data_IF_206824214016
#
_entry.id   IF_206824214016
#
_cell.length_a   1.000
_cell.length_b   1.000
_cell.length_c   1.000
_cell.angle_alpha   90.00
_cell.angle_beta   90.00
_cell.angle_gamma   90.00
#
_symmetry.space_group_name_H-M   'P 1'
#
loop_
_entity.id
_entity.type
_entity.pdbx_description
1 polymer ?
#
# COMPACT_ATOMS: atom_id res chain seq x y z
N UNK A 1 -2.73 -19.19 1.43
CA UNK A 1 -2.74 -17.47 2.04
C UNK A 1 -3.91 -16.66 2.20
N UNK A 2 -4.44 -16.32 3.18
CA UNK A 2 -6.00 -16.01 2.90
C UNK A 2 -5.87 -13.97 2.97
N UNK A 3 -6.67 -13.41 2.19
CA UNK A 3 -6.99 -11.89 1.96
C UNK A 3 -7.39 -11.39 3.20
N UNK A 4 -6.75 -10.62 4.02
CA UNK A 4 -7.57 -10.17 5.18
C UNK A 4 -8.28 -8.76 4.68
N UNK A 5 -9.79 -8.91 4.34
CA UNK A 5 -10.30 -7.93 3.82
C UNK A 5 -11.04 -6.51 4.31
N UNK A 6 -11.11 -6.88 5.93
CA UNK A 6 -11.92 -6.46 7.01
C UNK A 6 -10.42 -5.20 7.06
N UNK A 7 -9.29 -5.59 7.42
CA UNK A 7 -7.86 -5.11 7.88
C UNK A 7 -7.84 -3.77 6.72
N UNK A 8 -7.64 -4.85 5.25
CA UNK A 8 -7.56 -4.01 4.41
C UNK A 8 -8.06 -2.76 3.67
N UNK A 9 -9.40 -2.82 3.94
CA UNK A 9 -10.60 -1.77 3.81
C UNK A 9 -10.82 -0.73 4.36
N UNK A 10 -11.08 -0.85 5.80
CA UNK A 10 -10.95 -0.65 6.77
C UNK A 10 -9.05 0.17 7.52
N UNK A 11 -8.30 0.50 7.05
CA UNK A 11 -6.86 0.55 7.10
C UNK A 11 -6.29 1.91 7.80
N UNK A 12 -7.36 2.69 6.92
CA UNK A 12 -7.34 4.19 6.69
C UNK A 12 -7.94 4.25 8.65
N UNK A 13 -9.16 3.62 8.83
CA UNK A 13 -9.87 3.83 10.15
C UNK A 13 -9.02 3.29 10.82
N UNK A 14 -8.20 2.35 10.95
CA UNK A 14 -6.88 1.75 12.00
C UNK A 14 -6.24 2.86 12.31
N UNK A 15 -5.30 3.50 11.22
CA UNK A 15 -4.76 4.58 11.35
C UNK A 15 -5.17 5.72 12.23
N UNK A 16 -6.24 6.25 11.85
CA UNK A 16 -7.34 7.40 12.70
C UNK A 16 -7.53 6.88 13.48
N UNK A 17 -7.33 5.45 14.20
CA UNK A 17 -7.56 5.02 15.80
C UNK A 17 -6.30 5.35 16.74
N UNK A 18 -5.29 5.31 15.81
CA UNK A 18 -4.06 5.38 16.32
C UNK A 18 -3.37 6.31 16.19
N UNK A 19 -3.86 7.66 15.70
CA UNK A 19 -3.48 9.12 15.45
C UNK A 19 -1.95 8.94 15.08
N UNK A 20 -2.53 8.41 13.53
CA UNK A 20 -1.09 8.54 12.47
C UNK A 20 -1.98 9.17 11.69
N UNK A 21 -1.25 10.31 11.47
CA UNK A 21 -1.11 11.27 10.82
C UNK A 21 -2.37 11.18 9.18
N UNK A 22 -3.51 11.14 9.10
CA UNK A 22 -4.19 10.79 7.86
C UNK A 22 -5.07 12.15 7.20
N UNK A 23 -4.54 13.41 7.41
CA UNK A 23 -5.12 14.70 7.94
C UNK A 23 -4.93 15.22 5.92
N UNK A 24 -3.69 14.80 5.03
CA UNK A 24 -3.70 15.00 4.11
C UNK A 24 -2.56 14.44 3.22
N UNK A 25 -3.46 13.43 2.50
CA UNK A 25 -2.73 13.12 0.72
C UNK A 25 -1.87 11.53 0.98
N UNK A 26 -1.16 11.50 1.91
CA UNK A 26 -0.36 10.11 2.38
C UNK A 26 -0.90 8.53 1.86
N UNK A 27 -2.64 8.85 2.17
CA UNK A 27 -3.05 7.76 2.16
C UNK A 27 -3.48 7.53 0.76
N UNK A 28 -3.09 8.37 -0.20
CA UNK A 28 -3.85 8.76 -1.46
C UNK A 28 -2.05 7.89 -2.23
N UNK A 29 -1.20 8.36 -2.26
CA UNK A 29 -0.13 7.92 -2.33
C UNK A 29 0.51 6.29 -1.77
N UNK A 30 -0.38 6.02 -0.73
CA UNK A 30 0.11 4.43 -0.52
C UNK A 30 -0.63 3.72 -0.47
N UNK A 31 -1.04 2.32 -1.52
CA UNK A 31 -1.73 1.52 -1.31
C UNK A 31 -0.89 0.11 -0.20
N UNK A 32 -2.07 -0.34 0.94
CA UNK A 32 -1.68 -1.33 1.68
C UNK A 32 -2.46 -2.59 1.67
N UNK A 33 -2.31 -3.77 1.47
CA UNK A 33 -2.99 -4.92 1.65
C UNK A 33 -2.56 -5.94 2.59
N UNK A 34 -3.15 -6.66 2.88
CA UNK A 34 -2.87 -7.69 3.89
C UNK A 34 -3.49 -9.09 3.91
N UNK A 35 -2.70 -10.05 3.92
CA UNK A 35 -2.89 -11.50 3.86
C UNK A 35 -2.42 -11.98 5.34
N UNK A 36 -3.22 -13.43 5.51
CA UNK A 36 -2.45 -14.30 6.33
C UNK A 36 -2.15 -14.90 5.75
N UNK A 37 -0.92 -15.34 5.82
CA UNK A 37 0.24 -16.70 5.49
C UNK A 37 0.02 -17.81 6.11
N UNK A 38 -0.49 -18.89 5.76
CA UNK A 38 -0.26 -20.32 6.30
C UNK A 38 0.62 -21.54 6.30
N UNK A 39 1.28 -21.45 4.80
CA UNK A 39 2.52 -22.15 4.35
C UNK A 39 3.41 -21.02 3.66
N UNK A 40 4.52 -20.60 3.88
CA UNK A 40 5.56 -19.87 3.43
C UNK A 40 6.68 -20.49 2.85
N UNK A 41 6.30 -20.45 1.79
CA UNK A 41 7.20 -20.89 0.00
C UNK A 41 8.52 -19.72 0.02
N UNK A 42 8.93 -18.99 0.22
CA UNK A 42 9.77 -18.82 0.26
C UNK A 42 9.46 -17.13 -0.78
N UNK A 43 10.17 -16.93 -1.80
CA UNK A 43 9.52 -15.81 -3.36
C UNK A 43 8.55 -16.04 -3.62
N UNK A 44 8.23 -18.00 -3.59
CA UNK A 44 7.31 -17.75 -4.45
C UNK A 44 5.78 -17.26 -3.98
N UNK A 45 5.34 -17.34 -2.45
CA UNK A 45 4.94 -17.15 -1.32
C UNK A 45 4.86 -15.06 -1.80
N UNK A 46 5.71 -14.54 -1.72
CA UNK A 46 6.02 -13.23 -2.22
C UNK A 46 5.46 -13.14 -3.39
N UNK A 47 5.67 -13.65 -4.88
CA UNK A 47 5.15 -13.46 -6.18
C UNK A 47 3.41 -13.67 -6.10
N UNK A 48 3.23 -15.14 -5.67
CA UNK A 48 1.38 -14.87 -5.25
C UNK A 48 1.34 -14.01 -4.59
N UNK A 49 1.76 -13.20 -3.19
CA UNK A 49 1.43 -12.14 -2.95
C UNK A 49 1.42 -10.56 -3.18
N UNK A 50 2.41 -10.40 -4.12
CA UNK A 50 2.34 -9.03 -5.21
C UNK A 50 1.63 -9.29 -6.36
N UNK A 51 1.24 -10.29 -6.87
CA UNK A 51 -0.24 -10.36 -7.90
C UNK A 51 -1.25 -10.50 -7.26
N UNK A 52 -1.91 -11.11 -6.18
CA UNK A 52 -2.70 -10.81 -5.51
C UNK A 52 -2.85 -9.57 -4.73
N UNK A 53 -1.77 -8.83 -4.49
CA UNK A 53 -1.95 -7.49 -4.11
C UNK A 53 -2.96 -6.51 -4.67
N UNK A 54 -1.84 -6.77 -6.23
CA UNK A 54 -2.26 -5.95 -7.29
C UNK A 54 -3.66 -5.59 -7.44
N UNK A 55 -4.23 -7.36 -7.49
CA UNK A 55 -5.87 -7.28 -7.97
C UNK A 55 -6.50 -6.40 -6.51
N UNK A 56 -6.33 -6.51 -5.37
CA UNK A 56 -6.86 -5.61 -4.21
C UNK A 56 -6.10 -3.93 -4.17
N UNK A 57 -5.23 -3.57 -4.69
CA UNK A 57 -4.63 -2.42 -4.61
C UNK A 57 -6.25 -2.19 -5.69
N UNK A 58 -6.57 -2.02 -7.01
CA UNK A 58 -7.47 -1.79 -7.95
C UNK A 58 -8.92 -1.53 -7.59
N UNK A 59 -9.21 -2.78 -6.11
CA UNK A 59 -10.49 -2.61 -5.51
C UNK A 59 -10.76 -1.28 -4.43
N UNK A 60 -9.50 -1.29 -4.23
CA UNK A 60 -8.98 -0.36 -2.57
C UNK A 60 -8.99 1.33 -3.50
N UNK A 61 -8.46 1.66 -4.66
CA UNK A 61 -9.00 2.88 -5.21
C UNK A 61 -10.14 2.74 -5.81
N UNK A 62 -11.08 2.09 -6.62
CA UNK A 62 -12.04 2.18 -6.46
C UNK A 62 -12.69 2.62 -5.19
N UNK A 63 -12.55 1.77 -3.94
CA UNK A 63 -13.23 2.57 -2.72
C UNK A 63 -13.34 3.66 -2.21
N UNK A 64 -11.74 4.09 -2.68
CA UNK A 64 -11.40 5.52 -2.14
C UNK A 64 -12.03 6.42 -3.46
N UNK A 65 -12.13 6.49 -4.55
CA UNK A 65 -13.10 6.97 -5.34
C UNK A 65 -14.79 7.19 -5.10
N UNK A 66 -15.21 5.82 -4.84
CA UNK A 66 -16.43 5.97 -4.66
C UNK A 66 -16.63 7.20 -3.16
N UNK A 67 -16.14 6.63 -2.34
CA UNK A 67 -15.94 7.68 -1.15
C UNK A 67 -16.12 8.91 -1.08
N UNK A 68 -15.08 9.19 -2.14
CA UNK A 68 -15.14 10.51 -2.78
C UNK A 68 -16.41 11.37 -2.91
N UNK A 69 -17.08 10.24 -4.17
CA UNK A 69 -18.43 10.91 -4.77
C UNK A 69 -19.40 10.77 -3.78
N UNK A 70 -19.53 9.60 -2.72
CA UNK A 70 -20.76 9.84 -1.69
C UNK A 70 -20.48 11.38 -1.20
N UNK A 71 -19.86 11.27 -0.61
CA UNK A 71 -19.50 13.07 -0.22
C UNK A 71 -19.15 13.91 -0.65
N UNK A 72 -18.71 14.04 -2.23
CA UNK A 72 -19.48 15.23 -3.17
C UNK A 72 -20.94 15.01 -3.43
N UNK A 73 -21.76 14.18 -3.40
CA UNK A 73 -23.20 13.94 -3.48
C UNK A 73 -23.68 14.36 -2.53
N UNK A 74 -23.35 14.42 -1.21
CA UNK A 74 -23.63 15.02 0.49
C UNK A 74 -24.94 13.76 0.56
N UNK A 75 -24.60 12.66 -0.10
CA UNK A 75 -25.17 11.37 0.59
C UNK A 75 -25.15 11.10 2.29
N UNK A 76 -26.11 10.74 2.77
CA UNK A 76 -26.17 11.12 4.36
C UNK A 76 -26.07 9.37 4.82
N UNK A 77 -26.36 8.53 3.64
CA UNK A 77 -26.10 7.12 3.83
C UNK A 77 -25.06 6.32 4.44
N UNK A 78 -24.84 6.18 5.52
CA UNK A 78 -24.07 5.20 6.30
C UNK A 78 -23.63 3.87 5.59
N UNK A 79 -22.94 3.17 4.62
CA UNK A 79 -22.28 2.41 3.62
C UNK A 79 -20.92 2.02 4.62
N UNK A 80 -20.68 0.54 5.28
CA UNK A 80 -19.76 -0.66 5.14
C UNK A 80 -18.76 0.26 4.22
N UNK A 81 -17.45 -0.17 3.97
CA UNK A 81 -16.40 -0.04 3.00
C UNK A 81 -16.64 -1.48 2.32
N UNK A 82 -17.15 -2.53 2.89
CA UNK A 82 -17.37 -3.61 2.30
C UNK A 82 -18.83 -3.45 0.95
N UNK A 83 -19.69 -2.95 1.73
CA UNK A 83 -20.78 -3.01 1.09
C UNK A 83 -21.15 -1.31 0.03
N UNK A 84 -20.35 -0.27 0.08
CA UNK A 84 -19.97 0.36 -0.61
C UNK A 84 -18.97 0.19 -2.15
N UNK A 85 -17.90 -0.68 -1.49
CA UNK A 85 -17.41 -1.22 -2.74
C UNK A 85 -18.13 -2.16 -3.70
N UNK A 86 -19.01 -3.54 -2.92
CA UNK A 86 -19.54 -4.25 -3.61
C UNK A 86 -20.62 -3.14 -4.38
N UNK A 87 -21.54 -2.26 -3.97
CA UNK A 87 -22.33 -1.51 -4.40
C UNK A 87 -21.56 -0.94 -6.24
N UNK A 88 -20.55 -0.46 -5.90
CA UNK A 88 -19.69 0.44 -6.63
C UNK A 88 -19.25 -0.87 -7.97
N UNK A 89 -18.73 -1.91 -7.66
CA UNK A 89 -18.52 -3.19 -8.42
C UNK A 89 -19.65 -3.46 -9.43
N UNK A 90 -21.05 -3.51 -8.69
CA UNK A 90 -22.41 -3.82 -9.27
C UNK A 90 -22.51 -2.78 -10.61
N UNK A 91 -22.21 -1.53 -10.10
CA UNK A 91 -22.69 -0.15 -10.54
C UNK A 91 -21.68 -0.31 -11.94
N UNK A 92 -20.53 0.07 -11.51
CA UNK A 92 -19.30 0.31 -12.49
C UNK A 92 -18.27 -1.22 -13.30
N UNK A 93 -18.80 -2.00 -12.65
CA UNK A 93 -18.05 -2.80 -13.04
C UNK A 93 -16.65 -3.08 -12.21
N UNK A 94 -15.45 -3.90 -12.43
CA UNK A 94 -14.34 -4.21 -11.42
C UNK A 94 -13.33 -3.30 -12.25
N UNK A 95 -12.77 -2.47 -11.68
CA UNK A 95 -11.72 -1.78 -12.09
C UNK A 95 -10.32 -3.18 -11.56
N UNK A 96 -9.03 -3.43 -13.47
CA UNK A 96 -8.03 -4.29 -13.05
C UNK A 96 -7.04 -3.75 -13.53
N UNK A 97 -5.84 -4.23 -12.49
CA UNK A 97 -4.69 -4.05 -13.46
C UNK A 97 -4.12 -5.13 -14.51
N UNK A 98 -3.62 -4.43 -15.75
CA UNK A 98 -2.97 -5.80 -16.28
C UNK A 98 -1.70 -6.27 -15.30
N UNK A 99 -1.59 -8.00 -15.28
CA UNK A 99 -0.75 -8.41 -14.71
C UNK A 99 0.66 -9.42 -15.50
N UNK A 100 1.53 -9.31 -15.75
CA UNK A 100 2.82 -10.08 -16.75
C UNK A 100 3.43 -10.60 -15.88
N UNK A 101 3.14 -11.83 -15.37
CA UNK A 101 4.39 -12.48 -14.07
C UNK A 101 5.93 -12.66 -14.25
N UNK A 102 5.23 -12.72 -15.66
CA UNK A 102 7.07 -13.20 -16.53
C UNK A 102 8.05 -12.07 -16.21
N UNK A 103 7.32 -10.75 -15.84
CA UNK A 103 8.25 -9.76 -15.95
C UNK A 103 8.73 -9.47 -15.12
N UNK A 104 8.15 -9.79 -13.82
CA UNK A 104 8.28 -9.86 -12.51
C UNK A 104 9.92 -10.31 -11.80
N UNK A 105 10.60 -9.22 -11.63
CA UNK A 105 11.96 -9.75 -10.46
C UNK A 105 11.71 -8.75 -9.49
N UNK A 106 12.47 -10.29 -8.76
CA UNK A 106 12.20 -9.20 -7.26
C UNK A 106 13.71 -9.19 -6.81
N UNK A 107 14.10 -8.39 -5.44
CA UNK A 107 15.11 -7.85 -4.99
C UNK A 107 14.51 -8.36 -3.53
N UNK A 108 16.02 -8.43 -3.33
CA UNK A 108 16.01 -8.74 -1.61
C UNK A 108 16.22 -8.02 -0.55
N UNK A 109 15.70 -7.15 0.13
CA UNK A 109 15.80 -5.57 0.53
C UNK A 109 15.85 -6.19 2.16
N UNK A 110 16.93 -5.48 3.41
CA UNK A 110 17.32 -5.58 3.94
C UNK A 110 16.30 -4.76 5.42
N UNK A 111 16.10 -5.15 6.57
CA UNK A 111 14.59 -4.34 6.78
C UNK A 111 15.49 -2.70 7.47
N UNK A 112 16.60 -2.73 7.47
CA UNK A 112 17.26 -1.30 7.32
C UNK A 112 16.97 -0.33 6.44
N UNK A 113 17.53 -1.24 5.24
CA UNK A 113 17.33 -0.52 3.94
C UNK A 113 15.88 0.06 3.55
N UNK A 114 14.63 -0.57 3.69
CA UNK A 114 13.60 -0.93 3.51
C UNK A 114 12.99 0.65 4.44
N UNK A 115 12.95 0.36 5.86
CA UNK A 115 12.99 1.35 6.78
C UNK A 115 13.64 3.15 7.02
N UNK A 116 14.74 2.89 6.01
CA UNK A 116 15.74 4.03 5.88
C UNK A 116 15.44 5.34 5.13
N UNK A 117 15.14 5.88 6.77
CA UNK A 117 15.00 7.45 6.29
C UNK A 117 16.08 8.20 5.86
N UNK A 118 15.16 9.02 4.41
CA UNK A 118 16.20 9.94 4.22
C UNK A 118 16.30 11.71 4.42
N UNK A 119 17.29 12.40 3.93
CA UNK A 119 17.52 14.17 4.48
C UNK A 119 17.61 14.87 2.94
N UNK A 120 16.16 14.98 2.50
CA UNK A 120 15.65 15.63 1.50
C UNK A 120 16.95 16.40 0.19
N UNK A 121 18.23 16.00 0.49
CA UNK A 121 19.66 16.33 -0.48
C UNK A 121 20.55 15.30 -1.20
N UNK A 122 20.11 14.08 -0.44
CA UNK A 122 20.91 12.75 -1.37
C UNK A 122 20.10 12.63 -2.14
N UNK A 123 20.25 12.76 -3.77
CA UNK A 123 19.13 12.73 -4.70
C UNK A 123 18.78 11.17 -5.34
N UNK A 124 18.39 9.92 -4.43
CA UNK A 124 17.74 8.86 -4.52
C UNK A 124 16.63 8.77 -3.93
N UNK A 125 15.89 9.71 -4.04
CA UNK A 125 14.28 10.01 -3.25
C UNK A 125 12.95 9.31 -3.41
N UNK A 126 12.84 8.90 -4.63
CA UNK A 126 11.63 8.77 -5.57
C UNK A 126 11.05 7.55 -4.85
N UNK A 127 11.84 6.61 -5.10
CA UNK A 127 11.58 5.45 -4.74
C UNK A 127 11.29 4.76 -3.31
N UNK A 128 11.39 5.30 -2.95
CA UNK A 128 11.38 5.51 -0.83
C UNK A 128 10.29 5.21 -0.21
N UNK A 129 9.89 3.85 0.74
CA UNK A 129 8.97 4.09 1.16
C UNK A 129 8.85 5.04 2.23
N UNK A 130 9.67 5.46 3.00
CA UNK A 130 9.84 6.22 4.01
C UNK A 130 9.54 7.89 3.43
N UNK A 131 9.89 8.02 2.27
CA UNK A 131 10.00 9.41 1.88
C UNK A 131 8.20 9.39 1.36
N UNK A 132 7.47 8.58 0.65
CA UNK A 132 6.63 8.44 -0.07
C UNK A 132 5.51 8.59 1.52
N UNK A 133 5.54 8.25 2.54
CA UNK A 133 4.93 8.28 3.63
C UNK A 133 5.06 9.77 4.14
N UNK A 134 6.36 10.41 4.08
CA UNK A 134 6.48 11.12 5.03
C UNK A 134 6.51 13.15 4.75
N UNK A 135 6.78 12.81 2.98
CA UNK A 135 6.50 14.34 1.73
C UNK A 135 5.52 13.85 0.94
N UNK A 136 3.99 13.42 0.86
CA UNK A 136 3.06 13.62 -0.20
C UNK A 136 3.12 13.92 -1.32
N UNK A 137 2.39 14.22 -1.97
CA UNK A 137 2.65 15.24 -3.75
C UNK A 137 2.32 16.97 -2.75
N UNK A 138 1.60 17.10 -2.14
CA UNK A 138 1.00 18.16 -1.48
C UNK A 138 1.64 18.83 -0.01
N UNK A 139 2.91 18.75 0.52
CA UNK A 139 3.66 19.09 1.26
C UNK A 139 4.77 18.16 2.34
N UNK A 140 5.10 18.74 3.21
CA UNK A 140 5.54 18.40 4.25
C UNK A 140 4.56 17.89 5.44
N UNK A 141 4.93 16.23 5.98
CA UNK A 141 3.88 16.16 7.11
C UNK A 141 4.83 16.57 8.29
N UNK A 142 4.21 17.31 9.15
CA UNK A 142 5.17 18.34 10.12
C UNK A 142 5.20 16.86 11.07
N UNK A 143 4.17 15.66 11.40
CA UNK A 143 4.22 14.77 12.37
C UNK A 143 4.73 13.26 11.40
N UNK A 144 5.42 13.68 10.26
CA UNK A 144 4.61 12.56 9.06
C UNK A 144 6.20 11.70 9.97
N UNK A 145 7.40 11.72 10.08
CA UNK A 145 8.64 10.42 10.23
C UNK A 145 8.05 10.05 11.74
N UNK A 146 7.09 10.71 12.92
CA UNK A 146 6.78 10.28 13.95
C UNK A 146 5.60 8.92 13.51
N UNK A 147 4.87 9.57 12.66
CA UNK A 147 3.52 8.87 12.13
C UNK A 147 4.37 7.72 11.18
N UNK A 148 5.19 7.79 10.75
CA UNK A 148 5.55 6.20 10.19
C UNK A 148 6.08 5.14 11.16
N UNK A 149 7.08 5.74 12.24
CA UNK A 149 7.59 4.96 13.09
C UNK A 149 6.43 4.61 14.10
N UNK A 150 5.22 4.84 14.06
CA UNK A 150 4.42 4.86 14.47
C UNK A 150 3.38 3.33 13.54
N UNK A 151 3.61 3.93 12.87
CA UNK A 151 2.58 2.76 11.73
C UNK A 151 3.57 1.50 11.25
N UNK A 152 4.83 1.52 11.62
CA UNK A 152 5.76 0.48 10.61
C UNK A 152 6.14 -0.13 12.65
N UNK A 153 6.14 0.37 13.71
CA UNK A 153 6.17 -0.67 14.58
C UNK A 153 4.28 -1.32 15.18
N UNK A 154 2.98 -0.89 14.91
CA UNK A 154 2.10 -0.97 14.54
C UNK A 154 1.88 -2.28 13.50
N UNK A 155 2.29 -2.19 12.23
CA UNK A 155 2.27 -3.04 11.25
C UNK A 155 3.21 -4.30 11.32
N UNK A 156 4.42 -3.85 11.97
CA UNK A 156 5.94 -4.87 11.79
C UNK A 156 6.21 -4.57 13.63
N UNK A 157 5.55 -5.41 14.58
CA UNK A 157 5.94 -5.31 15.58
C UNK A 157 7.73 -5.51 16.14
N UNK A 158 8.00 -6.66 15.24
CA UNK A 158 9.86 -7.50 14.99
C UNK A 158 9.88 -7.13 13.76
N UNK A 159 10.54 -6.21 13.32
CA UNK A 159 11.28 -4.83 12.77
C UNK A 159 12.60 -6.43 11.88
N UNK A 160 13.04 -7.25 12.72
CA UNK A 160 14.59 -7.57 12.66
C UNK A 160 14.63 -8.43 11.81
N UNK A 161 13.38 -9.20 11.70
CA UNK A 161 13.29 -10.84 11.01
C UNK A 161 12.36 -10.67 9.81
N UNK A 162 11.79 -9.00 9.57
CA UNK A 162 11.43 -9.48 8.63
C UNK A 162 11.61 -9.78 7.16
N UNK A 163 10.89 -10.32 6.15
CA UNK A 163 11.62 -11.16 4.63
C UNK A 163 10.89 -10.12 4.23
N UNK A 164 11.72 -9.14 3.26
CA UNK A 164 11.07 -8.10 2.35
C UNK A 164 11.54 -8.18 1.16
N UNK A 165 11.01 -8.26 -0.23
CA UNK A 165 11.32 -8.04 -1.51
C UNK A 165 10.83 -6.71 -2.25
N UNK A 166 11.67 -6.03 -2.99
CA UNK A 166 11.47 -5.23 -3.90
C UNK A 166 10.47 -5.81 -5.02
N UNK A 167 9.58 -5.54 -6.05
CA UNK A 167 9.27 -5.83 -7.31
C UNK A 167 9.78 -4.51 -8.35
N UNK A 168 10.47 -5.27 -9.90
CA UNK A 168 10.54 -4.15 -10.32
C UNK A 168 9.18 -3.54 -10.38
N UNK A 169 8.90 -2.93 -11.72
CA UNK A 169 7.94 -2.11 -12.06
C UNK A 169 7.15 -1.98 -13.88
N UNK A 170 7.86 -3.20 -14.39
CA UNK A 170 7.21 -3.54 -15.89
C UNK A 170 6.51 -4.28 -16.20
N UNK A 171 5.90 -4.84 -14.68
CA UNK A 171 4.82 -6.32 -15.23
C UNK A 171 3.67 -5.60 -14.83
N UNK A 172 3.24 -4.45 -14.97
CA UNK A 172 1.40 -4.07 -14.72
C UNK A 172 1.81 -2.67 -14.99
N UNK A 173 0.59 -2.33 -15.49
CA UNK A 173 0.36 -1.06 -16.00
C UNK A 173 -0.19 0.39 -14.47
N UNK A 174 -0.72 -0.38 -13.85
CA UNK A 174 -0.61 0.36 -12.02
C UNK A 174 0.73 1.03 -12.02
N UNK A 175 1.92 1.13 -12.51
CA UNK A 175 2.64 1.55 -12.14
C UNK A 175 3.27 2.96 -13.70
N UNK A 176 2.50 3.13 -14.30
CA UNK A 176 2.37 3.64 -15.45
C UNK A 176 2.35 5.07 -15.05
N UNK A 177 1.30 5.37 -14.05
CA UNK A 177 1.40 6.80 -13.15
C UNK A 177 2.28 7.06 -12.41
N UNK A 178 3.17 6.45 -11.64
CA UNK A 178 3.77 6.86 -10.90
C UNK A 178 5.23 7.23 -11.38
N UNK A 179 5.57 6.35 -12.70
CA UNK A 179 6.72 6.84 -14.17
C UNK A 179 6.89 7.91 -14.30
N UNK A 180 5.96 8.53 -14.60
CA UNK A 180 5.86 10.00 -15.48
C UNK A 180 6.12 10.87 -14.08
N UNK A 181 5.96 10.99 -12.89
CA UNK A 181 5.75 11.49 -11.39
C UNK A 181 7.09 11.86 -10.35
N UNK A 182 6.39 11.09 -9.56
CA UNK A 182 6.79 10.80 -8.38
C UNK A 182 7.93 9.16 -7.75
N UNK A 183 8.11 9.09 -9.11
CA UNK A 183 8.50 7.19 -9.30
C UNK A 183 7.65 6.26 -8.68
N UNK A 184 8.06 5.02 -8.71
CA UNK A 184 7.19 3.95 -8.05
C UNK A 184 8.04 3.27 -6.98
N UNK A 185 7.13 2.09 -6.62
CA UNK A 185 7.43 1.29 -5.67
C UNK A 185 6.61 -0.08 -5.64
N UNK A 186 7.12 -1.03 -5.53
CA UNK A 186 5.94 -2.57 -4.71
C UNK A 186 6.61 -3.35 -4.40
N UNK A 187 6.30 -3.33 -2.92
CA UNK A 187 6.93 -4.11 -1.69
C UNK A 187 5.65 -5.16 -1.34
N UNK A 188 7.02 -6.09 -0.75
CA UNK A 188 6.14 -7.38 -0.55
C UNK A 188 7.06 -7.53 1.35
N UNK A 189 5.95 -7.62 1.89
CA UNK A 189 6.92 -7.93 3.42
C UNK A 189 6.38 -8.65 4.32
N UNK A 190 6.82 -9.87 4.63
CA UNK A 190 6.39 -11.34 5.41
C UNK A 190 7.43 -10.74 6.64
N UNK A 191 6.11 -11.21 7.72
CA UNK A 191 6.57 -10.75 9.04
C UNK A 191 6.45 -12.34 9.39
N UNK A 192 7.54 -13.51 10.37
CA UNK A 192 7.29 -14.68 10.36
C UNK A 192 6.58 -14.80 11.98
N UNK A 193 6.89 -13.47 12.89
CA UNK A 193 6.35 -13.62 13.97
C UNK A 193 4.53 -13.40 14.11
N UNK A 194 4.07 -13.02 12.82
CA UNK A 194 1.94 -12.96 12.99
C UNK A 194 1.73 -14.05 11.72
N UNK A 195 2.95 -14.18 10.90
CA UNK A 195 2.72 -15.03 9.73
C UNK A 195 2.16 -14.30 8.61
N UNK A 196 2.30 -12.72 8.61
CA UNK A 196 1.71 -12.43 8.32
C UNK A 196 2.61 -11.38 6.80
N UNK A 197 1.27 -11.07 5.50
CA UNK A 197 2.07 -10.62 4.32
C UNK A 197 1.52 -9.06 4.47
N UNK A 198 2.07 -8.26 4.29
CA UNK A 198 2.19 -6.85 3.82
C UNK A 198 2.69 -6.77 2.49
N UNK A 199 1.48 -5.93 1.46
CA UNK A 199 2.23 -5.59 0.13
C UNK A 199 1.74 -3.97 0.18
N UNK A 200 2.52 -3.08 0.18
CA UNK A 200 2.82 -1.82 -0.01
C UNK A 200 3.23 -1.42 -1.69
N UNK A 201 1.87 -0.72 -2.22
CA UNK A 201 2.49 -0.22 -3.04
C UNK A 201 2.10 1.48 -3.66
N UNK A 202 3.68 2.12 -4.52
CA UNK A 202 3.08 3.44 -4.60
C UNK A 202 3.75 3.61 -5.87
N UNK A 203 2.23 4.32 -7.03
CA UNK A 203 2.50 4.94 -8.21
C UNK A 203 1.02 5.91 -8.17
N UNK A 204 1.65 6.95 -8.32
CA UNK A 204 0.60 8.48 -8.66
C UNK A 204 1.08 9.48 -8.94
N UNK A 205 0.35 10.02 -9.62
CA UNK A 205 0.48 11.25 -10.14
C UNK A 205 0.16 12.65 -8.90
N UNK A 206 0.40 13.76 -9.30
CA UNK A 206 0.29 14.64 -8.74
C UNK A 206 -1.65 15.04 -9.23
#
# INVERSE_FOLDING_TARGET
MKFLEKETLNFEETMKKYDIGTDDLALHVLDYIFFQIDDYQGIETHQSAAIEGMKKIASRRMLSRAKSLEIRRGSKQHFSNEELLKNWQQVYGTTTYSILPKLMKAERVTPTDFFKEYQRVDAEYEESYCYAFTYPSTGENPTGRKDFKKLNQLLFPNQQDLIIYRWNDDWSDYFDAGKEWWGTFYWTIYDPSTNRMTVIGASTTD
#
